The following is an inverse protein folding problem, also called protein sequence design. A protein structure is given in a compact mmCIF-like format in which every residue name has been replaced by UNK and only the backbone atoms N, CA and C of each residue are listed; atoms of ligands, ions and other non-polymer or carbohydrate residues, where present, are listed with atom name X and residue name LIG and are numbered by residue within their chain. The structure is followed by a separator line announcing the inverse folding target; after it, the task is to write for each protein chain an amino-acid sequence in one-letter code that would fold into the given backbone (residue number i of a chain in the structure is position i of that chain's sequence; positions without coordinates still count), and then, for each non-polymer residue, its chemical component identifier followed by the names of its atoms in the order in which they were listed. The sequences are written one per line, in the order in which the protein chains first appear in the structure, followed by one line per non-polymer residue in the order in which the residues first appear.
data_IF_671414043904
#
_entry.id   IF_671414043904
#
_cell.length_a   1.000
_cell.length_b   1.000
_cell.length_c   1.000
_cell.angle_alpha   90.00
_cell.angle_beta   90.00
_cell.angle_gamma   90.00
#
_symmetry.space_group_name_H-M   'P 1'
#
loop_
_entity.id
_entity.type
_entity.pdbx_description
1 polymer ?
#
# COMPACT_ATOMS: atom_id res chain seq x y z
N UNK A 1 16.33 3.16 0.45
CA UNK A 1 14.91 4.02 1.50
C UNK A 1 15.32 5.32 -0.25
N UNK A 2 14.34 5.71 -0.97
CA UNK A 2 14.46 6.24 -1.93
C UNK A 2 14.01 7.54 -1.34
N UNK A 3 14.30 8.27 -1.46
CA UNK A 3 13.61 10.25 -1.47
C UNK A 3 12.84 10.56 -2.39
N UNK A 4 11.32 10.87 -2.52
CA UNK A 4 10.74 11.49 -3.57
C UNK A 4 10.47 13.06 -3.28
N UNK A 5 9.79 13.57 -4.20
CA UNK A 5 9.55 14.81 -4.24
C UNK A 5 7.89 14.39 -4.34
N UNK A 6 6.41 14.96 -3.36
CA UNK A 6 5.14 15.07 -4.04
C UNK A 6 4.81 15.89 -3.33
N UNK A 7 3.29 15.90 -3.21
CA UNK A 7 2.47 17.00 -2.29
C UNK A 7 1.41 16.32 -1.59
N UNK A 8 1.66 16.74 -0.30
CA UNK A 8 0.71 15.85 0.63
C UNK A 8 -0.48 15.88 0.33
N UNK A 9 -0.60 14.65 0.77
CA UNK A 9 -2.22 14.46 0.48
C UNK A 9 -2.61 14.03 -1.27
N UNK A 10 -1.83 13.95 -1.86
CA UNK A 10 -1.79 13.72 -2.90
C UNK A 10 -1.20 12.35 -3.33
N UNK A 11 -1.88 11.62 -4.19
CA UNK A 11 -1.65 9.81 -4.69
C UNK A 11 -0.38 9.65 -5.91
N UNK A 12 0.23 10.72 -5.77
CA UNK A 12 1.24 10.48 -6.61
C UNK A 12 2.47 11.10 -6.58
N UNK A 13 3.48 10.27 -6.88
CA UNK A 13 5.27 11.01 -6.42
C UNK A 13 5.18 11.65 -7.99
N UNK A 14 5.65 12.91 -7.54
CA UNK A 14 6.15 14.37 -8.49
C UNK A 14 6.84 13.89 -9.70
N UNK A 15 8.00 13.55 -8.63
CA UNK A 15 9.65 12.47 -8.99
C UNK A 15 10.12 12.32 -7.78
N UNK A 16 11.28 10.92 -8.26
CA UNK A 16 12.10 10.84 -7.07
C UNK A 16 13.06 11.50 -7.03
N UNK A 17 13.47 11.72 -6.40
CA UNK A 17 14.83 12.65 -6.02
C UNK A 17 16.51 12.21 -5.67
N UNK A 18 17.21 12.80 -6.71
CA UNK A 18 18.07 12.98 -6.66
C UNK A 18 19.39 13.02 -6.26
N UNK A 19 20.46 13.24 -4.82
CA UNK A 19 21.15 14.05 -4.31
C UNK A 19 22.48 14.46 -5.16
N UNK A 20 22.74 15.93 -5.13
CA UNK A 20 23.55 16.79 -6.28
C UNK A 20 24.61 17.04 -6.10
N UNK A 21 24.92 17.03 -4.58
CA UNK A 21 25.68 16.95 -3.39
C UNK A 21 25.36 16.95 -2.17
N UNK A 22 26.02 17.25 -1.16
CA UNK A 22 25.68 16.75 0.32
C UNK A 22 24.70 17.97 1.07
N UNK A 23 23.48 16.69 1.20
CA UNK A 23 22.33 17.42 1.80
C UNK A 23 21.30 18.45 0.86
N UNK A 24 21.62 17.93 -1.05
CA UNK A 24 21.14 18.99 -1.53
C UNK A 24 20.51 18.39 -2.74
N UNK A 25 19.31 18.30 -2.90
CA UNK A 25 18.29 17.45 -3.66
C UNK A 25 17.84 18.16 -4.61
N UNK A 26 17.65 17.50 -5.36
CA UNK A 26 17.22 17.39 -6.92
C UNK A 26 16.47 16.94 -7.52
N UNK A 27 14.64 17.04 -8.97
CA UNK A 27 14.01 15.96 -9.19
C UNK A 27 15.16 14.96 -10.10
N UNK A 28 14.93 13.91 -10.01
CA UNK A 28 15.92 12.82 -10.69
C UNK A 28 15.95 13.41 -12.13
N UNK A 29 14.42 13.16 -13.35
CA UNK A 29 14.74 13.84 -14.62
C UNK A 29 15.01 15.17 -14.93
N UNK A 30 14.76 15.60 -14.18
CA UNK A 30 14.40 17.31 -14.54
C UNK A 30 15.87 18.51 -13.54
N UNK A 31 16.29 17.60 -12.62
CA UNK A 31 17.19 18.38 -11.96
C UNK A 31 16.92 19.38 -11.18
N UNK A 32 15.25 19.80 -11.10
CA UNK A 32 14.94 20.69 -10.10
C UNK A 32 15.02 20.68 -8.92
N UNK A 33 15.35 21.40 -8.02
CA UNK A 33 15.29 21.99 -6.51
C UNK A 33 14.16 22.32 -6.06
N UNK A 34 14.09 21.90 -5.02
CA UNK A 34 12.80 21.94 -4.11
C UNK A 34 12.08 23.48 -4.29
N UNK A 35 12.63 24.71 -4.27
CA UNK A 35 12.30 25.68 -4.60
C UNK A 35 11.62 26.14 -6.32
N UNK A 36 12.37 25.46 -6.93
CA UNK A 36 12.23 25.69 -8.51
C UNK A 36 10.93 24.81 -8.57
N UNK A 37 11.12 23.33 -7.96
CA UNK A 37 9.63 22.67 -8.34
C UNK A 37 8.02 23.06 -7.91
N UNK A 38 8.48 23.89 -6.64
CA UNK A 38 7.06 24.77 -6.16
C UNK A 38 6.77 25.69 -7.21
N UNK A 39 7.52 26.04 -7.78
CA UNK A 39 6.52 26.97 -8.83
C UNK A 39 5.50 26.15 -9.25
N UNK A 40 5.99 25.13 -10.04
CA UNK A 40 4.73 24.37 -10.43
C UNK A 40 3.71 23.29 -10.04
N UNK A 41 4.48 22.89 -8.71
CA UNK A 41 3.60 22.09 -7.56
C UNK A 41 3.60 22.84 -6.44
N UNK A 42 2.60 23.77 -6.31
CA UNK A 42 2.51 24.68 -5.00
C UNK A 42 2.58 23.71 -3.96
N UNK A 43 3.18 23.78 -2.72
CA UNK A 43 3.11 22.38 -1.66
C UNK A 43 3.75 21.32 -1.58
N UNK A 44 4.90 21.35 -2.90
CA UNK A 44 5.60 20.27 -3.05
C UNK A 44 6.59 20.21 -1.53
N UNK A 45 6.83 18.93 -1.18
CA UNK A 45 7.87 18.27 -0.44
C UNK A 45 8.81 17.47 -0.82
N UNK A 46 10.01 17.05 -0.16
CA UNK A 46 10.83 16.42 -0.18
C UNK A 46 10.84 15.77 1.70
N UNK A 47 10.39 14.10 0.94
CA UNK A 47 10.41 12.98 1.55
C UNK A 47 10.49 11.66 1.34
N UNK A 48 10.32 10.85 2.40
CA UNK A 48 10.80 9.22 2.06
C UNK A 48 9.75 8.79 1.37
N UNK A 49 10.01 7.93 0.53
CA UNK A 49 8.76 7.47 -0.76
C UNK A 49 8.12 6.09 0.78
N UNK A 50 9.14 5.51 1.82
CA UNK A 50 8.06 4.67 2.48
C UNK A 50 7.38 5.50 3.33
N UNK A 51 7.69 6.63 3.85
CA UNK A 51 6.37 7.69 4.68
C UNK A 51 5.53 8.14 3.80
N UNK A 52 5.49 8.37 2.35
CA UNK A 52 4.33 8.52 1.50
C UNK A 52 3.81 6.92 1.09
N UNK A 53 3.88 5.99 1.41
CA UNK A 53 3.15 4.86 0.96
C UNK A 53 2.45 5.13 1.99
N UNK A 54 2.89 5.40 3.53
CA UNK A 54 2.20 4.88 4.76
C UNK A 54 1.01 5.69 4.81
N UNK A 55 1.26 7.15 4.32
CA UNK A 55 0.50 7.99 4.24
C UNK A 55 -0.75 7.96 3.52
N UNK A 56 -0.31 7.37 2.25
CA UNK A 56 -1.16 7.30 1.33
C UNK A 56 -2.30 5.98 1.73
N UNK A 57 -1.87 4.65 2.29
CA UNK A 57 -2.55 3.96 2.79
C UNK A 57 -3.25 3.90 4.13
N UNK A 58 -2.62 4.99 5.22
CA UNK A 58 -3.55 5.34 6.13
C UNK A 58 -5.21 6.61 6.10
N UNK A 59 -4.78 6.40 4.93
CA UNK A 59 -6.24 7.25 4.39
C UNK A 59 -7.02 6.66 3.01
N UNK A 60 -6.58 5.97 2.98
CA UNK A 60 -7.10 4.96 1.75
C UNK A 60 -7.72 3.60 1.43
N UNK A 61 -6.56 2.81 2.78
CA UNK A 61 -6.62 1.36 3.10
C UNK A 61 -8.11 1.17 4.26
N UNK A 62 -7.93 -0.26 3.78
CA UNK A 62 -9.25 -0.61 4.71
C UNK A 62 -8.90 -1.78 5.63
N UNK A 63 -9.55 -1.53 7.21
CA UNK A 63 -9.42 -3.21 7.88
C UNK A 63 -9.82 -4.24 6.68
N UNK A 64 -9.22 -5.45 7.23
CA UNK A 64 -9.51 -6.90 6.78
C UNK A 64 -11.38 -6.97 7.32
N UNK A 65 -11.79 -7.22 6.07
CA UNK A 65 -13.46 -7.97 6.06
C UNK A 65 -13.11 -9.12 5.88
N UNK A 66 -14.42 -10.20 5.89
CA UNK A 66 -14.76 -11.00 5.35
C UNK A 66 -14.83 -11.50 4.32
N UNK A 67 -14.87 -11.94 3.34
CA UNK A 67 -15.41 -12.75 1.94
C UNK A 67 -15.91 -13.71 1.70
N UNK A 68 -16.77 -14.49 0.86
CA UNK A 68 -16.47 -15.37 0.35
C UNK A 68 -15.72 -16.10 -0.27
N UNK A 69 -15.43 -17.26 -0.54
CA UNK A 69 -14.54 -18.14 -1.28
C UNK A 69 -14.38 -18.00 -2.60
N UNK A 70 -16.05 -17.73 -2.73
CA UNK A 70 -16.07 -17.40 -4.02
C UNK A 70 -15.37 -16.54 -4.69
N UNK A 71 -15.49 -15.35 -3.82
CA UNK A 71 -14.76 -13.92 -4.59
C UNK A 71 -13.52 -14.15 -4.44
N UNK A 72 -12.61 -14.88 -3.48
CA UNK A 72 -11.47 -15.33 -3.72
C UNK A 72 -11.11 -15.90 -4.52
N UNK A 73 -11.52 -17.23 -5.11
CA UNK A 73 -11.34 -18.03 -6.20
C UNK A 73 -11.64 -17.02 -7.78
N UNK A 74 -12.78 -16.41 -7.97
CA UNK A 74 -12.96 -15.22 -8.91
C UNK A 74 -12.17 -14.73 -8.77
N UNK A 75 -11.09 -13.26 -8.04
CA UNK A 75 -10.47 -12.31 -8.34
C UNK A 75 -9.04 -13.17 -8.61
N UNK A 76 -8.44 -14.56 -8.15
CA UNK A 76 -7.68 -15.24 -8.53
C UNK A 76 -7.21 -15.67 -9.57
N UNK A 77 -8.41 -16.42 -10.63
CA UNK A 77 -8.53 -16.80 -12.08
C UNK A 77 -8.70 -15.78 -12.68
N UNK A 78 -9.46 -14.83 -12.93
CA UNK A 78 -10.23 -13.44 -13.78
C UNK A 78 -9.56 -12.38 -13.49
N UNK A 79 -8.71 -12.22 -12.55
CA UNK A 79 -7.54 -11.30 -12.48
C UNK A 79 -6.44 -10.90 -12.69
N UNK A 80 -5.52 -9.88 -13.17
CA UNK A 80 -4.35 -10.21 -12.69
C UNK A 80 -3.76 -10.34 -11.53
N UNK A 81 -3.08 -10.73 -10.79
CA UNK A 81 -2.54 -11.48 -9.44
C UNK A 81 -1.01 -10.69 -9.14
N UNK A 82 -0.70 -10.24 -8.40
CA UNK A 82 0.66 -9.91 -8.18
C UNK A 82 1.17 -10.91 -6.57
N UNK A 83 2.33 -11.18 -6.49
CA UNK A 83 2.68 -11.47 -5.30
C UNK A 83 2.01 -12.74 -4.08
N UNK A 84 1.57 -13.59 -5.36
CA UNK A 84 0.94 -14.91 -4.49
C UNK A 84 1.66 -15.56 -3.82
N UNK A 85 1.68 -15.69 -2.43
CA UNK A 85 2.21 -16.32 -1.35
C UNK A 85 1.49 -17.25 -0.62
N UNK A 86 1.83 -18.57 -0.19
CA UNK A 86 1.21 -19.62 0.67
C UNK A 86 2.21 -20.26 1.12
N UNK A 87 1.79 -19.78 2.78
CA UNK A 87 2.89 -20.86 3.47
C UNK A 87 2.08 -21.90 4.45
N UNK A 88 1.06 -22.56 3.78
CA UNK A 88 0.41 -23.99 3.85
C UNK A 88 -0.77 -23.60 4.97
N UNK A 89 -0.92 -22.75 5.99
CA UNK A 89 -1.80 -21.46 6.75
C UNK A 89 -2.71 -20.61 6.18
N UNK A 90 -1.53 -19.58 5.56
CA UNK A 90 -2.44 -18.90 4.51
C UNK A 90 -1.96 -18.22 3.50
N UNK A 91 -3.19 -18.09 2.41
CA UNK A 91 -2.86 -17.89 1.34
C UNK A 91 -3.17 -16.42 0.95
N UNK A 92 -2.20 -15.66 0.25
CA UNK A 92 -2.44 -14.15 0.32
C UNK A 92 -2.19 -13.93 -0.92
N UNK A 93 -2.88 -12.66 -1.99
CA UNK A 93 -2.43 -12.04 -3.30
C UNK A 93 -2.66 -11.15 -3.37
N UNK A 94 -2.26 -10.29 -4.35
CA UNK A 94 -2.95 -8.95 -4.56
C UNK A 94 -3.35 -8.58 -6.01
N UNK A 95 -3.95 -7.56 -5.81
CA UNK A 95 -4.51 -7.31 -7.44
C UNK A 95 -3.44 -6.53 -8.23
N UNK A 96 -3.02 -6.77 -9.26
CA UNK A 96 -2.12 -5.56 -9.49
C UNK A 96 -2.31 -4.31 -10.05
N UNK A 97 -3.87 -4.21 -10.28
CA UNK A 97 -4.91 -3.04 -10.37
C UNK A 97 -4.89 -2.50 -9.51
N UNK A 98 -4.09 -1.42 -9.02
CA UNK A 98 -3.94 -0.04 -8.15
C UNK A 98 -5.88 0.58 -8.06
N UNK A 99 -6.36 0.47 -6.80
CA UNK A 99 -7.71 1.36 -7.13
C UNK A 99 -7.27 2.99 -6.89
N UNK A 100 -6.30 3.63 -5.63
CA UNK A 100 -5.91 4.35 -5.69
C UNK A 100 -4.67 4.35 -5.46
N UNK A 101 -3.96 5.62 -6.03
CA UNK A 101 -2.33 5.60 -5.73
C UNK A 101 -1.40 4.20 -5.65
N UNK A 102 -1.09 3.79 -4.67
CA UNK A 102 -0.28 2.35 -4.75
C UNK A 102 -0.95 1.12 -3.63
N UNK A 103 -2.28 2.07 -3.17
CA UNK A 103 -3.27 0.99 -3.06
C UNK A 103 -3.93 -0.28 -3.81
N UNK A 104 -3.61 -1.28 -3.13
CA UNK A 104 -4.84 -2.27 -4.19
C UNK A 104 -5.80 -3.19 -3.53
N UNK A 105 -6.09 -3.77 -4.09
CA UNK A 105 -7.22 -4.64 -3.02
C UNK A 105 -6.12 -6.44 -2.41
N UNK A 106 -6.21 -6.35 -1.80
CA UNK A 106 -5.45 -7.97 -1.50
C UNK A 106 -6.21 -8.90 -0.91
N UNK A 107 -6.03 -9.96 -1.28
CA UNK A 107 -7.22 -11.29 -0.89
C UNK A 107 -6.15 -12.26 0.09
N UNK A 108 -7.15 -12.63 0.72
CA UNK A 108 -6.78 -13.46 1.66
C UNK A 108 -7.35 -14.91 2.29
N UNK A 109 -6.56 -16.19 2.20
CA UNK A 109 -7.43 -17.28 3.08
C UNK A 109 -6.62 -17.98 4.20
N UNK A 110 -7.02 -17.57 4.97
CA UNK A 110 -6.72 -18.11 6.47
C UNK A 110 -7.62 -19.01 7.80
N UNK A 111 -7.28 -20.19 7.85
CA UNK A 111 -8.31 -20.91 8.88
C UNK A 111 -9.56 -21.30 8.17
N UNK A 112 -9.53 -21.45 6.93
CA UNK A 112 -11.19 -21.82 6.53
C UNK A 112 -12.13 -20.38 6.27
N UNK A 113 -11.27 -19.40 6.20
CA UNK A 113 -12.16 -18.07 6.24
C UNK A 113 -11.42 -17.52 4.92
N UNK A 114 -12.48 -16.52 4.27
CA UNK A 114 -11.84 -15.80 3.26
C UNK A 114 -11.88 -14.21 3.80
N UNK A 115 -11.01 -13.07 3.32
CA UNK A 115 -10.26 -11.80 3.44
C UNK A 115 -10.62 -10.97 2.49
N UNK A 116 -10.80 -9.85 2.60
CA UNK A 116 -10.17 -9.07 1.67
C UNK A 116 -10.30 -7.46 2.11
N UNK A 117 -9.82 -6.77 1.66
CA UNK A 117 -9.12 -5.03 2.37
C UNK A 117 -8.55 -4.41 1.34
N UNK A 118 -7.95 -2.77 1.07
CA UNK A 118 -7.60 -2.36 0.82
C UNK A 118 -6.03 -2.11 1.68
N UNK A 119 -4.97 -2.36 1.02
CA UNK A 119 -3.75 -1.95 1.59
C UNK A 119 -3.10 -1.93 0.09
N UNK A 120 -1.26 -1.42 0.73
CA UNK A 120 -0.33 -1.09 -0.16
C UNK A 120 -0.03 -2.52 -1.40
N UNK A 121 0.42 -2.07 -2.41
CA UNK A 121 0.75 -3.14 -3.16
C UNK A 121 1.79 -3.84 -2.96
N UNK A 122 2.92 -3.18 -2.06
CA UNK A 122 4.06 -3.77 -1.73
C UNK A 122 4.27 -4.17 -0.15
N UNK A 123 3.18 -4.11 0.01
CA UNK A 123 2.50 -5.00 2.16
C UNK A 123 3.00 -6.40 1.53
N UNK A 124 3.83 -7.15 2.52
CA UNK A 124 4.73 -8.51 2.48
C UNK A 124 3.34 -9.06 2.93
N UNK A 125 3.25 -10.92 2.43
CA UNK A 125 2.29 -11.67 3.24
C UNK A 125 2.40 -11.84 4.78
N UNK A 126 3.69 -11.92 5.68
CA UNK A 126 3.70 -11.87 7.18
C UNK A 126 2.79 -10.56 7.40
N UNK A 127 2.89 -9.10 6.72
CA UNK A 127 2.25 -8.08 7.57
C UNK A 127 0.64 -8.28 7.08
N UNK A 128 0.52 -8.65 6.27
CA UNK A 128 -1.02 -9.47 5.89
C UNK A 128 -1.68 -9.65 6.77
N UNK A 129 -0.51 -11.19 7.63
CA UNK A 129 -1.42 -12.35 8.22
C UNK A 129 -1.43 -11.25 9.74
N UNK A 130 -0.43 -10.70 9.88
CA UNK A 130 -0.55 -9.84 11.31
C UNK A 130 -1.36 -8.81 11.23
N UNK A 131 -1.73 -8.39 10.29
CA UNK A 131 -3.90 -7.48 10.13
C UNK A 131 -4.66 -8.44 10.52
N UNK A 132 -4.88 -9.81 9.77
CA UNK A 132 -5.72 -10.41 9.83
C UNK A 132 -5.66 -10.89 11.34
N UNK A 133 -4.86 -11.55 12.14
CA UNK A 133 -4.36 -11.51 13.54
C UNK A 133 -5.23 -10.99 14.06
N UNK A 134 -4.52 -9.22 14.42
CA UNK A 134 -5.62 -8.10 14.92
C UNK A 134 -6.82 -8.09 14.88
N UNK A 135 -6.94 -8.50 13.33
CA UNK A 135 -8.46 -8.07 13.22
C UNK A 135 -9.41 -9.30 13.97
N UNK A 136 -9.14 -10.64 13.78
CA UNK A 136 -9.82 -11.65 14.61
C UNK A 136 -9.74 -11.62 16.15
N UNK A 137 -8.87 -11.52 16.46
CA UNK A 137 -8.66 -10.71 18.05
C UNK A 137 -9.24 -9.88 18.40
N UNK A 138 -9.39 -8.61 18.05
CA UNK A 138 -10.28 -7.19 17.73
C UNK A 138 -12.19 -7.64 18.06
N UNK A 139 -12.64 -8.85 17.13
CA UNK A 139 -13.85 -9.19 17.02
C UNK A 139 -13.99 -10.37 18.66
N UNK A 140 -13.40 -10.96 18.60
CA UNK A 140 -13.43 -12.23 20.19
C UNK A 140 -13.74 -10.94 21.14
N UNK A 141 -13.24 -9.91 21.34
CA UNK A 141 -13.32 -8.94 22.23
C UNK A 141 -15.29 -8.24 22.24
N UNK A 142 -15.39 -8.17 21.01
CA UNK A 142 -16.63 -7.45 20.74
C UNK A 142 -17.75 -8.37 21.18
N UNK A 143 -17.42 -9.97 20.50
CA UNK A 143 -18.23 -10.76 20.75
C UNK A 143 -18.70 -11.28 22.15
N UNK A 144 -17.99 -10.95 23.23
CA UNK A 144 -17.78 -11.13 24.29
C UNK A 144 -18.15 -10.54 25.57
N UNK A 145 -19.04 -9.16 25.20
CA UNK A 145 -20.28 -8.10 25.55
C UNK A 145 -21.46 -8.54 25.46
#
# INVERSE_FOLDING_TARGET
MFKVFYVPGQTTIIDYAREVAPGIWATRNRLLMLPELQISHPGAVLGDEEGFLLDQEAVYGTRPIETTQARFNHAAANQPVSDYEADGQCDTFKLENCVVGNVTRIYAHWEGRYWTFLGLATLPHGAIIERLSQSLSARKSDEAI
#
